data_IF_997000753386
#
_entry.id   IF_997000753386
#
_cell.length_a   1.000
_cell.length_b   1.000
_cell.length_c   1.000
_cell.angle_alpha   90.00
_cell.angle_beta   90.00
_cell.angle_gamma   90.00
#
_symmetry.space_group_name_H-M   'P 1'
#
loop_
_entity.id
_entity.type
_entity.pdbx_description
1 polymer ?
#
# COMPACT_ATOMS: atom_id res chain seq x y z
N UNK A 1 8.62 2.69 14.69
CA UNK A 1 8.47 2.07 13.27
C UNK A 1 7.74 3.18 12.83
N UNK A 2 7.58 2.96 11.51
CA UNK A 2 6.63 4.67 10.46
C UNK A 2 6.58 3.54 9.48
N UNK A 3 4.94 3.99 8.91
CA UNK A 3 4.67 3.50 7.59
C UNK A 3 4.62 4.43 6.66
N UNK A 4 4.78 4.47 5.52
CA UNK A 4 5.21 5.78 4.71
C UNK A 4 4.30 5.14 3.41
N UNK A 5 3.22 5.99 3.01
CA UNK A 5 3.08 5.65 1.37
C UNK A 5 4.08 6.93 0.85
N UNK A 6 4.72 6.39 -0.38
CA UNK A 6 5.40 7.31 -1.19
C UNK A 6 4.67 7.81 -2.18
N UNK A 7 5.39 8.76 -3.04
CA UNK A 7 5.16 9.21 -4.39
C UNK A 7 4.78 8.45 -5.61
N UNK A 8 5.78 7.76 -5.39
CA UNK A 8 6.08 6.38 -5.99
C UNK A 8 4.78 5.99 -6.19
N UNK A 9 4.57 5.11 -5.34
CA UNK A 9 2.97 4.66 -5.10
C UNK A 9 3.36 3.08 -4.21
N UNK A 10 5.00 3.67 -3.87
CA UNK A 10 5.32 2.20 -2.65
C UNK A 10 4.86 2.51 -1.15
N UNK A 11 4.47 1.84 -0.68
CA UNK A 11 4.07 1.39 1.25
C UNK A 11 5.22 1.20 1.43
N UNK A 12 6.15 1.82 2.35
CA UNK A 12 7.13 1.05 2.94
C UNK A 12 7.46 1.10 4.94
N UNK A 13 7.84 -0.19 5.52
CA UNK A 13 7.73 0.00 6.73
C UNK A 13 9.12 0.46 7.14
N UNK A 14 8.98 0.93 7.77
CA UNK A 14 10.58 1.52 8.62
C UNK A 14 10.93 1.30 9.54
N UNK A 15 11.58 0.46 10.08
CA UNK A 15 12.19 0.57 11.23
C UNK A 15 13.40 1.89 11.58
N UNK A 16 12.98 2.72 12.19
CA UNK A 16 14.12 4.17 12.02
C UNK A 16 14.16 4.53 10.95
N UNK A 17 15.47 4.32 10.45
CA UNK A 17 15.89 4.70 8.86
C UNK A 17 16.19 3.49 8.07
N UNK A 18 15.73 1.88 8.51
CA UNK A 18 15.72 0.61 8.03
C UNK A 18 14.48 0.70 7.55
N UNK A 19 14.54 0.14 5.99
CA UNK A 19 13.60 -0.42 5.49
C UNK A 19 13.49 -2.19 5.76
N UNK A 20 11.94 -2.11 6.00
CA UNK A 20 12.27 -3.64 6.76
C UNK A 20 11.17 -4.41 5.88
N UNK A 21 10.34 -3.68 5.73
CA UNK A 21 9.37 -4.40 3.92
C UNK A 21 8.60 -3.47 3.52
N UNK A 22 8.31 -3.60 2.41
CA UNK A 22 7.45 -3.18 1.21
C UNK A 22 6.99 -3.55 0.58
N UNK A 23 5.64 -3.26 -0.24
CA UNK A 23 4.84 -3.57 -0.93
C UNK A 23 5.13 -4.06 -2.54
N UNK A 24 6.51 -3.40 -2.92
CA UNK A 24 7.19 -3.38 -3.91
C UNK A 24 6.17 -2.56 -5.54
N UNK A 25 4.96 -1.75 -5.06
CA UNK A 25 4.20 -1.39 -5.91
C UNK A 25 4.81 -0.06 -6.69
N UNK A 26 6.42 0.64 -7.11
CA UNK A 26 6.70 1.60 -7.47
C UNK A 26 6.24 1.62 -9.04
N UNK A 27 5.75 3.08 -9.33
CA UNK A 27 5.48 3.13 -10.41
C UNK A 27 4.06 2.49 -10.84
N UNK A 28 3.18 1.58 -10.29
CA UNK A 28 1.92 0.69 -10.78
C UNK A 28 0.35 2.05 -10.40
N UNK A 29 1.04 3.11 -9.94
CA UNK A 29 -0.66 4.68 -10.21
C UNK A 29 0.21 5.42 -9.78
N UNK A 30 -0.67 6.35 -9.53
CA UNK A 30 -0.66 8.14 -9.43
C UNK A 30 -0.93 8.67 -7.94
N UNK A 31 -0.49 9.44 -7.27
CA UNK A 31 -1.38 9.94 -5.82
C UNK A 31 -1.91 9.17 -5.14
N UNK A 32 -1.42 7.89 -4.55
CA UNK A 32 -1.49 6.72 -4.21
C UNK A 32 -1.86 7.13 -2.57
N UNK A 33 -3.13 6.65 -2.09
CA UNK A 33 -3.32 6.37 -0.64
C UNK A 33 -3.65 5.19 0.10
N UNK A 34 -3.06 4.75 0.86
CA UNK A 34 -2.97 3.43 1.74
C UNK A 34 -4.93 4.11 2.62
N UNK A 35 -5.71 2.69 2.85
CA UNK A 35 -6.92 2.58 3.34
C UNK A 35 -6.87 1.56 3.88
N UNK A 36 -7.52 1.34 5.15
CA UNK A 36 -8.42 0.23 5.80
C UNK A 36 -9.67 0.48 5.74
N UNK A 37 -10.45 -0.78 4.82
CA UNK A 37 -11.66 -0.87 4.77
C UNK A 37 -12.55 -1.68 5.67
N UNK A 38 -13.95 -1.32 5.70
CA UNK A 38 -15.09 -2.00 6.62
C UNK A 38 -14.39 -3.49 6.97
N UNK A 39 -14.35 -4.25 5.97
CA UNK A 39 -14.39 -5.38 6.19
C UNK A 39 -12.44 -6.20 7.11
N UNK A 40 -12.09 -5.00 6.96
CA UNK A 40 -10.27 -5.34 7.93
C UNK A 40 -9.13 -4.98 6.33
N UNK A 41 -9.68 -5.32 5.21
CA UNK A 41 -8.71 -5.63 4.52
C UNK A 41 -7.88 -3.98 4.38
N UNK A 42 -6.71 -4.00 4.22
CA UNK A 42 -5.75 -2.61 3.59
C UNK A 42 -5.23 -2.75 2.56
N UNK A 43 -5.76 -1.55 2.07
CA UNK A 43 -5.81 -1.59 0.04
C UNK A 43 -4.76 -0.19 0.22
N UNK A 44 -3.97 -0.55 -1.13
CA UNK A 44 -3.71 0.75 -1.76
C UNK A 44 -3.96 0.74 -3.05
N UNK A 45 -5.00 2.26 -3.29
CA UNK A 45 -5.61 2.79 -4.44
C UNK A 45 -4.40 3.29 -5.14
N UNK A 46 -4.96 3.96 -5.92
CA UNK A 46 -4.45 5.06 -6.61
C UNK A 46 -5.57 6.17 -7.02
N UNK A 47 -5.24 7.17 -7.22
CA UNK A 47 -6.56 8.29 -7.68
C UNK A 47 -7.67 8.15 -8.25
N UNK A 48 -7.57 6.72 -9.39
CA UNK A 48 -8.70 6.33 -10.04
C UNK A 48 -9.49 5.45 -9.22
N UNK A 49 -9.09 4.76 -7.89
CA UNK A 49 -9.77 3.85 -7.25
C UNK A 49 -9.01 2.59 -7.79
N UNK A 50 -8.13 1.96 -8.73
CA UNK A 50 -7.93 1.19 -9.04
C UNK A 50 -7.10 0.98 -7.59
N UNK A 51 -6.98 -0.62 -7.26
CA UNK A 51 -6.06 -1.36 -6.29
C UNK A 51 -4.85 -1.69 -6.87
N UNK A 52 -3.76 -1.07 -6.10
CA UNK A 52 -2.46 -1.56 -6.32
C UNK A 52 -2.18 -2.31 -5.64
N UNK A 53 -2.23 -2.50 -4.59
CA UNK A 53 -1.82 -3.98 -3.44
C UNK A 53 -3.38 -3.41 -2.64
N UNK A 54 -3.35 -5.24 -2.10
CA UNK A 54 -3.89 -5.70 -0.52
C UNK A 54 -3.30 -6.40 -0.01
N UNK A 55 -3.77 -6.70 1.32
CA UNK A 55 -3.40 -7.03 1.96
C UNK A 55 -4.50 -8.80 1.86
N UNK A 56 -4.39 -8.91 0.99
CA UNK A 56 -5.05 -10.33 0.32
C UNK A 56 -5.83 -11.34 0.95
N UNK A 57 -6.89 -11.08 2.28
CA UNK A 57 -7.69 -11.71 2.87
C UNK A 57 -8.94 -12.08 2.20
N UNK A 58 -9.22 -11.94 1.01
CA UNK A 58 -10.74 -12.08 0.41
C UNK A 58 -10.43 -12.78 -1.09
N UNK A 59 -9.25 -12.38 -1.78
CA UNK A 59 -8.72 -12.33 -3.55
C UNK A 59 -8.33 -13.66 -3.58
N UNK A 60 -8.20 -15.18 -3.11
CA UNK A 60 -8.14 -15.92 -3.44
C UNK A 60 -9.49 -16.68 -4.05
N UNK A 61 -9.89 -16.17 -5.14
CA UNK A 61 -10.98 -16.88 -5.84
C UNK A 61 -10.35 -17.10 -7.71
#
# INVERSE_FOLDING_TARGET
YSLHVQLNCNVILYKETITIWQTNTENKGTNCYLTMQVDGNLVLYDEFHNVIWSYNIYWKN
#
